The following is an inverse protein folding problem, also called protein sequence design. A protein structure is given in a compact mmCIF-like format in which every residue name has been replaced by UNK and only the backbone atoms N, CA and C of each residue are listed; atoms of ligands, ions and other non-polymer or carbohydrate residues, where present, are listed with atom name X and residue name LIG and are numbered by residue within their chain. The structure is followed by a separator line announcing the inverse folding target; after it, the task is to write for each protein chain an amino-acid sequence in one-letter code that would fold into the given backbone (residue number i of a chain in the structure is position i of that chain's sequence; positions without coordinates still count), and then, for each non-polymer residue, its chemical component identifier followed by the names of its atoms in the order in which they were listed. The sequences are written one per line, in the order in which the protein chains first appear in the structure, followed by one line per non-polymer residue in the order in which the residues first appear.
data_IF_024229804561
#
_entry.id   IF_024229804561
#
_cell.length_a   1.000
_cell.length_b   1.000
_cell.length_c   1.000
_cell.angle_alpha   90.00
_cell.angle_beta   90.00
_cell.angle_gamma   90.00
#
_symmetry.space_group_name_H-M   'P 1'
#
loop_
_entity.id
_entity.type
_entity.pdbx_description
1 polymer ?
#
# COMPACT_ATOMS: atom_id res chain seq x y z
N UNK A 1 7.64 20.59 -1.79
CA UNK A 1 6.72 21.13 -1.71
C UNK A 1 5.23 21.45 -2.02
N UNK A 2 4.60 21.38 -1.64
CA UNK A 2 2.91 21.09 -1.67
C UNK A 2 2.32 22.51 -1.64
N UNK A 3 1.54 23.20 -2.70
CA UNK A 3 0.77 24.34 -2.99
C UNK A 3 0.02 24.14 -2.14
N UNK A 4 -0.65 25.45 -1.42
CA UNK A 4 -2.45 25.01 -1.00
C UNK A 4 -3.47 24.57 -1.96
N UNK A 5 -2.69 25.14 -3.26
CA UNK A 5 -3.67 25.37 -4.14
C UNK A 5 -4.18 23.09 -4.78
N UNK A 6 -2.60 22.58 -4.42
CA UNK A 6 -3.25 21.06 -4.26
C UNK A 6 -3.90 20.50 -3.00
N UNK A 7 -4.41 21.07 -2.25
CA UNK A 7 -4.83 20.70 -1.49
C UNK A 7 -6.41 20.64 -1.35
N UNK A 8 -6.49 21.81 -1.96
CA UNK A 8 -7.96 22.33 -2.91
C UNK A 8 -8.28 21.48 -3.56
N UNK A 9 -7.42 20.92 -4.43
CA UNK A 9 -7.86 20.08 -5.29
C UNK A 9 -8.25 18.94 -5.09
N UNK A 10 -7.29 18.27 -3.92
CA UNK A 10 -7.68 16.96 -3.23
C UNK A 10 -8.87 16.83 -2.62
N UNK A 11 -9.16 17.89 -1.82
CA UNK A 11 -10.58 17.98 -1.09
C UNK A 11 -11.77 18.00 -2.11
N UNK A 12 -11.66 18.76 -3.23
CA UNK A 12 -12.68 18.42 -4.37
C UNK A 12 -12.70 17.07 -4.83
N UNK A 13 -12.10 16.63 -5.33
CA UNK A 13 -11.82 15.31 -5.58
C UNK A 13 -12.41 14.25 -5.08
N UNK A 14 -12.17 14.34 -3.29
CA UNK A 14 -12.87 13.62 -2.45
C UNK A 14 -14.18 14.08 -2.65
N UNK A 15 -14.58 15.17 -2.62
CA UNK A 15 -16.34 15.90 -2.21
C UNK A 15 -16.85 14.93 -3.52
N UNK A 16 -16.36 14.96 -4.43
CA UNK A 16 -16.56 14.40 -5.77
C UNK A 16 -16.93 12.48 -6.06
N UNK A 17 -16.22 12.28 -4.36
CA UNK A 17 -16.43 10.84 -4.53
C UNK A 17 -14.98 9.82 -5.12
N UNK A 18 -13.81 11.02 -5.31
CA UNK A 18 -13.04 10.08 -5.85
C UNK A 18 -12.51 9.03 -5.26
N UNK A 19 -12.56 8.84 -3.75
CA UNK A 19 -12.17 7.78 -3.02
C UNK A 19 -12.92 5.97 -3.60
N UNK A 20 -14.23 6.16 -3.73
CA UNK A 20 -15.12 4.90 -4.11
C UNK A 20 -14.77 4.41 -5.02
N UNK A 21 -14.64 5.40 -6.01
CA UNK A 21 -14.44 5.21 -7.71
C UNK A 21 -13.02 4.27 -7.96
N UNK A 22 -12.20 5.00 -6.76
CA UNK A 22 -10.49 5.12 -6.96
C UNK A 22 -10.45 3.22 -6.66
N UNK A 23 -11.03 3.15 -5.27
CA UNK A 23 -11.27 1.50 -4.78
C UNK A 23 -12.19 0.33 -5.33
N UNK A 24 -13.12 1.09 -5.90
CA UNK A 24 -13.51 0.03 -7.22
C UNK A 24 -13.12 -0.24 -7.97
N UNK A 25 -11.89 0.72 -9.03
CA UNK A 25 -10.90 0.29 -10.10
C UNK A 25 -9.76 -0.40 -9.35
N UNK A 26 -9.17 -0.25 -8.11
CA UNK A 26 -7.91 -1.12 -7.91
C UNK A 26 -8.72 -2.77 -7.49
N UNK A 27 -10.02 -3.02 -7.75
CA UNK A 27 -10.47 -4.73 -6.66
C UNK A 27 -10.93 -5.17 -8.55
N UNK A 28 -11.26 -3.85 -9.56
CA UNK A 28 -11.20 -4.52 -10.86
C UNK A 28 -10.03 -4.86 -11.56
N UNK A 29 -9.41 -4.14 -11.37
CA UNK A 29 -7.91 -3.93 -11.99
C UNK A 29 -7.52 -5.57 -12.54
N UNK A 30 -6.93 -5.67 -13.79
CA UNK A 30 -6.13 -7.50 -13.85
C UNK A 30 -4.53 -7.36 -13.17
N UNK A 31 -3.78 -8.33 -13.38
CA UNK A 31 -2.58 -8.44 -13.98
C UNK A 31 -1.72 -7.99 -15.16
N UNK A 32 -2.84 -7.76 -16.49
CA UNK A 32 -1.97 -7.45 -17.60
C UNK A 32 -1.48 -5.62 -17.49
N UNK A 33 -0.23 -5.84 -18.14
CA UNK A 33 0.40 -4.44 -17.86
C UNK A 33 -0.45 -3.56 -18.03
N UNK A 34 -1.80 -3.04 -19.60
CA UNK A 34 -2.46 -2.20 -19.11
C UNK A 34 -2.81 -1.93 -17.61
N UNK A 35 -3.17 -2.82 -17.21
CA UNK A 35 -4.50 -2.17 -15.87
C UNK A 35 -3.25 -2.23 -14.48
N UNK A 36 -1.99 -2.57 -14.71
CA UNK A 36 -0.78 -2.00 -13.61
C UNK A 36 -0.95 -1.06 -13.80
N UNK A 37 -0.56 -0.11 -14.92
CA UNK A 37 -0.32 0.80 -15.33
C UNK A 37 -1.49 2.10 -14.47
N UNK A 38 -2.84 1.51 -14.82
CA UNK A 38 -4.67 2.24 -14.25
C UNK A 38 -4.35 2.10 -12.89
N UNK A 39 -3.76 0.67 -11.98
CA UNK A 39 -3.13 0.46 -10.60
C UNK A 39 -2.53 1.74 -10.23
N UNK A 40 -1.16 1.65 -10.73
CA UNK A 40 -0.21 2.41 -10.18
C UNK A 40 -0.56 3.99 -10.05
N UNK A 41 -1.70 4.63 -11.23
CA UNK A 41 -1.81 5.95 -11.15
C UNK A 41 -3.30 6.26 -10.13
N UNK A 42 -4.12 4.68 -10.12
CA UNK A 42 -5.27 5.19 -9.08
C UNK A 42 -4.72 4.80 -7.29
N UNK A 43 -3.49 4.01 -7.36
CA UNK A 43 -2.69 4.24 -6.07
C UNK A 43 -1.96 5.46 -5.62
N UNK A 44 -1.15 6.03 -6.33
CA UNK A 44 -0.46 6.99 -6.43
C UNK A 44 -1.52 8.54 -6.35
N UNK A 45 -2.66 8.42 -6.51
CA UNK A 45 -3.87 9.50 -6.39
C UNK A 45 -4.35 9.16 -5.19
N UNK A 46 -4.51 8.19 -4.41
CA UNK A 46 -4.63 7.55 -2.95
C UNK A 46 -3.65 8.35 -1.95
N UNK A 47 -2.60 8.26 -2.30
CA UNK A 47 -1.06 8.51 -1.45
C UNK A 47 -1.14 9.91 -1.69
N UNK A 48 -1.61 10.41 -2.97
CA UNK A 48 -1.71 12.22 -3.01
C UNK A 48 -2.68 12.63 -2.00
N UNK A 49 -4.06 11.76 -1.92
CA UNK A 49 -5.02 12.32 -0.87
C UNK A 49 -4.59 12.11 0.33
N UNK A 50 -4.15 10.85 0.80
CA UNK A 50 -4.36 10.57 2.28
C UNK A 50 -2.83 11.34 2.83
N UNK A 51 -2.00 12.53 2.40
CA UNK A 51 -1.02 13.46 2.26
C UNK A 51 -1.64 13.93 3.35
N UNK A 52 -2.83 14.61 3.35
CA UNK A 52 -3.69 15.31 4.15
C UNK A 52 -4.52 14.79 5.07
N UNK A 53 -3.91 15.16 6.34
CA UNK A 53 -4.76 13.60 7.55
C UNK A 53 -6.17 13.98 7.73
N UNK A 54 -6.79 15.18 7.38
CA UNK A 54 -8.36 15.21 7.26
C UNK A 54 -9.07 14.21 5.69
N UNK A 55 -8.55 14.29 5.14
CA UNK A 55 -8.36 13.33 3.73
C UNK A 55 -8.44 11.83 4.20
N UNK A 56 -7.57 11.67 4.53
CA UNK A 56 -6.84 10.31 5.60
C UNK A 56 -7.93 9.41 6.06
N UNK A 57 -8.12 10.09 7.08
CA UNK A 57 -9.60 10.03 7.89
C UNK A 57 -10.81 9.42 6.93
N UNK A 58 -10.63 10.32 5.74
CA UNK A 58 -11.88 10.00 5.13
C UNK A 58 -11.80 8.34 4.02
N UNK A 59 -10.31 8.40 4.17
CA UNK A 59 -10.41 6.89 3.13
C UNK A 59 -10.28 5.85 4.61
N UNK A 60 -9.75 6.16 5.49
CA UNK A 60 -9.62 5.29 6.43
C UNK A 60 -11.49 4.93 6.97
N UNK A 61 -11.95 5.90 7.03
CA UNK A 61 -13.17 5.64 7.35
C UNK A 61 -14.07 5.27 6.47
N UNK A 62 -14.31 5.13 5.17
CA UNK A 62 -14.52 4.61 3.50
C UNK A 62 -14.53 2.87 3.70
N UNK A 63 -15.15 2.15 3.84
CA UNK A 63 -16.11 0.77 4.15
C UNK A 63 -15.21 -0.10 3.06
N UNK A 64 -13.92 -0.88 3.47
CA UNK A 64 -13.37 -1.50 2.95
C UNK A 64 -11.86 -1.46 2.07
N UNK A 65 -11.92 0.09 2.74
CA UNK A 65 -10.48 0.60 1.26
C UNK A 65 -9.22 0.12 2.31
N UNK A 66 -9.36 -0.04 3.60
CA UNK A 66 -8.03 -0.53 4.16
C UNK A 66 -7.65 -2.23 3.65
N UNK A 67 -8.62 -2.78 3.54
CA UNK A 67 -8.40 -4.27 3.43
C UNK A 67 -8.35 -4.42 1.45
N UNK A 68 -9.01 -3.56 0.41
CA UNK A 68 -8.30 -3.43 -0.69
C UNK A 68 -6.96 -2.98 -0.89
N UNK A 69 -6.94 -2.08 -0.40
CA UNK A 69 -5.09 -1.66 -0.42
C UNK A 69 -4.29 -2.68 0.09
N UNK A 70 -4.57 -3.33 1.45
CA UNK A 70 -3.88 -4.40 1.59
C UNK A 70 -3.86 -5.60 1.02
N UNK A 71 -4.75 -5.82 0.85
CA UNK A 71 -4.95 -7.11 -0.36
C UNK A 71 -4.02 -6.56 -1.88
N UNK A 72 -3.88 -5.48 -2.06
CA UNK A 72 -3.44 -5.38 -3.07
C UNK A 72 -1.54 -5.46 -3.03
N UNK A 73 -1.31 -4.62 -2.15
CA UNK A 73 -0.33 -4.67 -1.57
C UNK A 73 0.58 -6.26 -1.83
N UNK A 74 -0.49 -7.30 -1.15
CA UNK A 74 -0.17 -8.94 -0.87
C UNK A 74 -0.01 -9.20 -2.27
N UNK A 75 -0.60 -8.93 -3.34
CA UNK A 75 -0.58 -9.37 -4.12
C UNK A 75 0.84 -8.73 -5.86
N UNK A 76 0.93 -7.84 -5.55
CA UNK A 76 1.45 -6.78 -6.30
C UNK A 76 2.99 -7.56 -5.83
N UNK A 77 3.92 -7.22 -6.99
CA UNK A 77 5.47 -7.64 -7.22
C UNK A 77 6.18 -6.79 -8.04
N UNK A 78 5.57 -5.95 -8.17
CA UNK A 78 6.03 -4.84 -9.70
C UNK A 78 5.82 -3.27 -8.69
N UNK A 79 6.14 -1.99 -9.31
CA UNK A 79 5.79 -0.57 -8.94
C UNK A 79 4.67 -0.11 -7.61
N UNK A 80 3.69 -1.18 -8.00
CA UNK A 80 2.57 -1.12 -7.16
C UNK A 80 2.56 -1.81 -6.07
N UNK A 81 3.15 -2.44 -5.56
CA UNK A 81 3.57 -2.59 -4.28
C UNK A 81 4.10 -1.61 -3.50
N UNK A 82 4.91 -1.03 -4.06
CA UNK A 82 5.49 -0.17 -3.44
C UNK A 82 4.59 1.21 -3.02
N UNK A 83 3.88 1.62 -3.80
CA UNK A 83 2.87 2.46 -4.17
C UNK A 83 1.83 2.03 -2.75
N UNK A 84 1.50 1.10 -3.40
CA UNK A 84 0.72 0.35 -1.80
C UNK A 84 1.07 0.39 -0.39
N UNK A 85 2.42 -0.14 -0.26
CA UNK A 85 3.04 0.27 0.88
C UNK A 85 3.33 1.57 1.77
N UNK A 86 3.49 2.54 0.33
CA UNK A 86 3.62 3.95 1.29
C UNK A 86 2.16 4.32 1.48
N UNK A 87 0.73 4.03 1.11
CA UNK A 87 -0.07 4.42 1.36
C UNK A 87 -0.47 3.56 2.73
N UNK A 88 0.02 2.38 2.85
CA UNK A 88 -0.83 1.69 4.08
C UNK A 88 0.37 2.37 5.21
N UNK A 89 1.29 2.63 4.71
CA UNK A 89 2.56 3.13 5.95
C UNK A 89 1.71 4.30 6.57
N UNK A 90 1.20 5.47 5.51
CA UNK A 90 0.60 6.94 5.98
C UNK A 90 -0.89 6.46 6.25
N UNK A 91 -1.75 4.97 6.49
CA UNK A 91 -2.57 5.08 6.86
C UNK A 91 -2.44 4.76 8.43
N UNK A 92 -1.35 4.13 8.56
CA UNK A 92 -1.23 3.90 9.93
C UNK A 92 -0.12 4.69 10.59
N UNK A 93 0.21 5.76 9.87
CA UNK A 93 0.48 7.12 10.98
C UNK A 93 -0.90 7.16 11.74
N UNK A 94 -1.90 7.31 11.47
CA UNK A 94 -3.62 7.07 11.66
C UNK A 94 -3.93 6.15 12.83
N UNK A 95 -4.23 6.40 13.86
CA UNK A 95 -4.12 5.02 15.16
C UNK A 95 -5.86 4.47 14.88
N UNK A 96 -6.66 5.02 14.01
CA UNK A 96 -7.69 4.54 13.04
C UNK A 96 -7.32 3.48 12.03
N UNK A 97 -6.18 3.78 11.62
CA UNK A 97 -5.63 2.89 10.11
C UNK A 97 -4.33 1.68 11.02
N UNK A 98 -4.26 2.15 11.73
CA UNK A 98 -3.51 1.14 12.63
C UNK A 98 -4.86 0.09 12.92
N UNK A 99 -5.86 0.62 13.31
CA UNK A 99 -6.73 -0.53 14.01
C UNK A 99 -7.60 -1.30 12.87
N UNK A 100 -7.86 -0.33 11.94
CA UNK A 100 -8.52 -0.82 10.95
C UNK A 100 -7.48 -1.87 10.20
N UNK A 101 -6.60 -2.35 10.15
CA UNK A 101 -5.57 -3.05 9.49
C UNK A 101 -5.39 -4.20 10.79
N UNK A 102 -5.36 -3.86 12.05
CA UNK A 102 -5.48 -5.02 12.57
C UNK A 102 -6.97 -5.97 12.96
N UNK A 103 -8.18 -5.31 12.56
CA UNK A 103 -8.91 -5.89 12.38
C UNK A 103 -9.52 -7.18 11.17
N UNK A 104 -8.40 -6.88 10.50
CA UNK A 104 -7.82 -7.80 9.52
C UNK A 104 -6.96 -9.17 9.57
N UNK A 105 -7.22 -9.89 10.39
CA UNK A 105 -6.45 -10.89 10.83
C UNK A 105 -6.01 -11.61 10.10
N UNK A 106 -6.70 -11.62 8.82
CA UNK A 106 -6.52 -13.39 7.80
C UNK A 106 -5.45 -12.51 7.06
N UNK A 107 -5.62 -10.85 6.97
CA UNK A 107 -4.68 -10.26 5.80
C UNK A 107 -3.25 -10.37 6.58
N UNK A 108 -3.13 -9.71 7.62
CA UNK A 108 -1.72 -9.83 8.88
C UNK A 108 -1.45 -11.01 8.98
N UNK A 109 -2.11 -12.20 8.74
CA UNK A 109 -1.53 -13.40 8.82
C UNK A 109 -0.61 -13.52 7.44
N UNK A 110 -1.13 -12.91 6.41
CA UNK A 110 -0.70 -13.23 4.88
C UNK A 110 0.96 -11.90 4.39
N UNK A 111 0.51 -11.08 5.54
CA UNK A 111 1.49 -10.28 5.54
C UNK A 111 3.31 -10.88 6.42
N UNK A 112 2.79 -11.55 7.44
CA UNK A 112 3.71 -12.21 8.18
C UNK A 112 4.25 -13.36 7.24
N UNK A 113 3.56 -14.39 6.54
CA UNK A 113 4.05 -15.18 5.77
C UNK A 113 4.86 -14.79 4.31
N UNK A 114 3.98 -13.35 3.74
CA UNK A 114 5.11 -13.17 3.19
C UNK A 114 6.22 -12.74 3.38
N UNK A 115 6.79 -12.09 4.51
CA UNK A 115 7.94 -11.26 5.45
C UNK A 115 8.79 -12.38 5.26
N UNK A 116 8.05 -13.67 5.82
CA UNK A 116 9.07 -15.20 6.43
C UNK A 116 10.06 -15.21 4.09
N UNK A 117 8.38 -15.66 3.68
CA UNK A 117 8.67 -16.05 2.73
C UNK A 117 10.16 -14.78 1.74
N UNK A 118 9.90 -13.42 1.43
CA UNK A 118 11.32 -12.65 2.01
C UNK A 118 12.11 -12.78 2.41
N UNK A 119 12.54 -13.14 3.58
CA UNK A 119 13.56 -13.20 4.32
C UNK A 119 14.34 -14.23 3.90
N UNK A 120 13.62 -15.91 4.06
CA UNK A 120 14.04 -17.09 2.92
C UNK A 120 14.87 -16.74 1.96
N UNK A 121 14.05 -15.51 0.98
CA UNK A 121 14.20 -15.72 -0.48
C UNK A 121 15.80 -14.80 -0.01
N UNK A 122 15.67 -13.95 0.72
CA UNK A 122 16.91 -12.72 0.43
C UNK A 122 18.21 -13.47 1.07
N UNK A 123 17.88 -14.53 2.07
CA UNK A 123 19.08 -15.21 2.41
C UNK A 123 19.38 -16.85 1.73
N UNK A 124 19.11 -16.87 0.49
CA UNK A 124 19.03 -17.99 -0.07
C UNK A 124 19.94 -16.78 -1.78
N UNK A 125 19.66 -15.31 -1.58
CA UNK A 125 20.27 -14.92 -2.85
C UNK A 125 21.42 -14.33 -2.28
N UNK A 126 21.88 -14.27 -1.04
CA UNK A 126 23.16 -13.81 -0.34
C UNK A 126 24.05 -14.68 -0.35
N UNK A 127 23.51 -16.52 -0.66
CA UNK A 127 24.40 -17.54 -1.08
C UNK A 127 24.57 -17.33 -2.17
N UNK A 128 24.18 -16.85 -3.43
CA UNK A 128 24.06 -17.00 -4.73
C UNK A 128 24.90 -15.97 -5.79
N UNK A 129 25.97 -16.10 -6.23
CA UNK A 129 26.33 -14.71 -6.71
C UNK A 129 25.91 -14.17 -7.88
N UNK A 130 24.92 -15.42 -8.95
CA UNK A 130 24.54 -15.05 -10.03
C UNK A 130 22.72 -14.24 -9.75
N UNK A 131 22.93 -12.47 -9.83
CA UNK A 131 21.20 -12.26 -10.10
C UNK A 131 21.49 -10.94 -8.94
N UNK A 132 22.35 -9.96 -9.04
CA UNK A 132 22.27 -8.66 -8.28
C UNK A 132 20.91 -8.01 -8.37
N UNK A 133 20.64 -7.63 -9.36
CA UNK A 133 18.93 -6.89 -9.55
C UNK A 133 18.02 -7.22 -8.78
N UNK A 134 18.20 -8.69 -8.90
CA UNK A 134 16.81 -9.78 -8.04
C UNK A 134 16.64 -9.51 -6.89
N UNK A 135 18.32 -9.59 -6.16
CA UNK A 135 18.43 -9.41 -4.55
C UNK A 135 18.18 -8.20 -4.30
N UNK A 136 18.46 -7.01 -4.86
CA UNK A 136 18.19 -5.57 -4.29
C UNK A 136 16.26 -5.57 -4.32
N UNK A 137 15.98 -6.46 -5.49
CA UNK A 137 14.49 -5.86 -5.29
C UNK A 137 13.54 -6.57 -3.84
N UNK A 138 14.00 -8.04 -3.94
CA UNK A 138 13.79 -8.75 -2.79
C UNK A 138 13.97 -8.02 -1.56
N UNK A 139 14.88 -7.29 -1.38
CA UNK A 139 15.75 -6.71 0.27
C UNK A 139 15.22 -5.92 -0.26
N UNK A 140 14.60 -5.12 -1.06
CA UNK A 140 13.49 -3.82 -0.85
C UNK A 140 12.37 -4.42 -0.33
N UNK A 141 11.67 -5.08 -0.92
CA UNK A 141 10.34 -5.44 -0.51
C UNK A 141 9.80 -6.28 0.57
N UNK A 142 11.09 -6.85 1.01
CA UNK A 142 11.70 -7.14 2.73
C UNK A 142 11.14 -5.95 3.79
N UNK A 143 12.27 -5.14 2.91
CA UNK A 143 11.87 -3.88 4.26
C UNK A 143 10.57 -3.53 4.44
N UNK A 144 9.93 -3.22 3.18
CA UNK A 144 8.16 -2.36 3.12
C UNK A 144 7.88 -3.59 3.58
N UNK A 145 7.61 -4.58 3.47
CA UNK A 145 6.68 -5.55 3.97
C UNK A 145 7.33 -5.62 5.72
N UNK A 146 8.55 -5.59 6.89
CA UNK A 146 8.79 -5.81 7.58
C UNK A 146 8.14 -4.59 8.36
N UNK A 147 8.52 -3.12 8.07
CA UNK A 147 8.17 -1.63 8.30
C UNK A 147 6.56 -1.97 8.74
N UNK A 148 6.06 -2.08 7.43
CA UNK A 148 3.98 -2.17 7.94
C UNK A 148 4.32 -3.27 9.12
N UNK A 149 4.68 -4.41 9.21
CA UNK A 149 4.40 -5.43 10.38
C UNK A 149 4.72 -4.41 11.39
N UNK A 150 6.00 -3.78 11.47
CA UNK A 150 6.32 -3.02 12.54
C UNK A 150 5.08 -1.93 13.32
N UNK A 151 4.69 -1.32 12.38
CA UNK A 151 3.03 -0.60 12.28
C UNK A 151 2.10 -0.96 13.14
N UNK A 152 1.77 -2.24 12.99
CA UNK A 152 0.78 -3.01 13.51
C UNK A 152 0.89 -3.19 14.50
N UNK A 153 1.91 -3.51 15.02
CA UNK A 153 2.64 -3.92 16.49
C UNK A 153 2.61 -2.32 17.45
N UNK A 154 2.95 -1.43 16.98
CA UNK A 154 3.59 0.18 17.94
C UNK A 154 2.47 1.25 17.82
N UNK A 155 1.40 0.67 17.58
CA UNK A 155 0.29 1.61 17.34
C UNK A 155 -0.86 0.96 18.42
#
# INVERSE_FOLDING_TARGET
MATAHSQICCEKLVAAGAINTLLKLIRSVSRSIPDQEVLKHALSTLRNLSRYPHLAEVLIDTRGSVETILWEFLRNKEEGYFLASELLKKICSNQKGVEALRNLPALLKRLHNLTEDLSRKANNEKRNIRGQAGRENTERRLKEAMELLKLTKNG
#
